data_IF_770396830687
#
_entry.id   IF_770396830687
#
_cell.length_a   1.000
_cell.length_b   1.000
_cell.length_c   1.000
_cell.angle_alpha   90.00
_cell.angle_beta   90.00
_cell.angle_gamma   90.00
#
_symmetry.space_group_name_H-M   'P 1'
#
loop_
_entity.id
_entity.type
_entity.pdbx_description
1 polymer ?
#
# COMPACT_ATOMS: atom_id res chain seq x y z
N UNK A 1 -5.06 7.36 21.83
CA UNK A 1 -5.42 6.76 20.88
C UNK A 1 -6.85 5.90 21.27
N UNK A 2 -8.24 6.21 20.95
CA UNK A 2 -9.15 6.08 21.49
C UNK A 2 -9.61 4.49 21.01
N UNK A 3 -8.90 4.49 19.49
CA UNK A 3 -9.64 3.20 18.55
C UNK A 3 -11.39 3.31 18.14
N UNK A 4 -11.72 1.78 18.33
CA UNK A 4 -12.90 2.09 18.25
C UNK A 4 -13.94 2.62 19.47
N UNK A 5 -13.82 3.51 19.95
CA UNK A 5 -14.54 3.90 21.17
C UNK A 5 -16.59 3.86 21.28
N UNK A 6 -16.85 3.47 20.41
CA UNK A 6 -18.30 3.13 20.51
C UNK A 6 -18.10 1.56 19.93
N UNK A 7 -17.45 0.83 19.91
CA UNK A 7 -17.67 -0.74 19.29
C UNK A 7 -17.90 -1.88 20.94
N UNK A 8 -19.05 -1.84 21.13
CA UNK A 8 -19.50 -3.22 21.91
C UNK A 8 -18.07 -3.84 22.11
N UNK A 9 -17.77 -4.49 23.60
CA UNK A 9 -17.07 -5.31 23.61
C UNK A 9 -16.66 -6.83 23.15
N UNK A 10 -17.93 -7.23 22.75
CA UNK A 10 -18.32 -8.30 21.98
C UNK A 10 -17.86 -8.80 20.94
N UNK A 11 -17.97 -7.46 20.28
CA UNK A 11 -17.44 -6.82 18.41
C UNK A 11 -15.96 -6.66 18.82
N UNK A 12 -15.20 -6.38 19.65
CA UNK A 12 -14.03 -5.87 19.77
C UNK A 12 -12.99 -7.21 20.11
N UNK A 13 -13.56 -8.02 20.90
CA UNK A 13 -13.31 -9.95 20.89
C UNK A 13 -13.99 -10.48 19.77
N UNK A 14 -14.64 -10.61 19.17
CA UNK A 14 -14.57 -10.64 17.49
C UNK A 14 -13.44 -10.50 16.51
N UNK A 15 -13.54 -8.96 16.62
CA UNK A 15 -12.43 -8.25 15.31
C UNK A 15 -11.05 -8.62 15.57
N UNK A 16 -10.94 -8.76 17.05
CA UNK A 16 -9.34 -9.27 17.70
C UNK A 16 -8.61 -10.28 16.53
N UNK A 17 -9.03 -11.48 16.51
CA UNK A 17 -9.14 -12.55 16.04
C UNK A 17 -8.98 -12.22 14.33
N UNK A 18 -9.85 -11.90 13.93
CA UNK A 18 -10.03 -11.55 12.47
C UNK A 18 -8.78 -10.72 11.69
N UNK A 19 -8.83 -9.67 12.34
CA UNK A 19 -7.34 -8.76 12.03
C UNK A 19 -6.29 -9.53 12.51
N UNK A 20 -5.92 -10.53 13.03
CA UNK A 20 -4.66 -11.25 13.98
C UNK A 20 -4.47 -11.99 12.13
N UNK A 21 -5.85 -12.73 12.18
CA UNK A 21 -5.71 -13.25 10.91
C UNK A 21 -5.21 -12.59 9.50
N UNK A 22 -5.92 -12.01 9.15
CA UNK A 22 -5.52 -11.13 8.20
C UNK A 22 -4.30 -10.55 8.31
N UNK A 23 -3.80 -9.68 9.77
CA UNK A 23 -2.14 -9.61 9.15
C UNK A 23 -1.25 -10.80 9.36
N UNK A 24 -1.89 -11.34 9.77
CA UNK A 24 -0.79 -13.00 9.76
C UNK A 24 -0.85 -13.65 8.04
N UNK A 25 -1.65 -13.86 7.61
CA UNK A 25 -1.96 -13.93 6.10
C UNK A 25 -1.37 -12.52 4.98
N UNK A 26 -0.85 -11.61 5.40
CA UNK A 26 -0.55 -10.46 4.59
C UNK A 26 1.06 -10.96 5.20
N UNK A 27 1.40 -11.17 6.51
CA UNK A 27 3.10 -11.15 6.60
C UNK A 27 3.51 -12.58 5.97
N UNK A 28 2.61 -13.42 5.89
CA UNK A 28 3.20 -14.78 4.94
C UNK A 28 2.87 -14.88 3.73
N UNK A 29 1.93 -14.47 3.43
CA UNK A 29 1.73 -14.18 1.75
C UNK A 29 2.33 -13.38 1.12
N UNK A 30 3.07 -12.39 1.62
CA UNK A 30 3.71 -11.24 0.71
C UNK A 30 5.33 -11.62 0.61
N UNK A 31 6.03 -11.89 1.74
CA UNK A 31 6.98 -12.82 1.43
C UNK A 31 7.31 -13.57 0.48
N UNK A 32 6.26 -14.98 0.83
CA UNK A 32 6.03 -15.94 -0.49
C UNK A 32 5.96 -15.24 -1.74
N UNK A 33 5.57 -14.47 -2.14
CA UNK A 33 5.80 -13.72 -3.31
C UNK A 33 7.49 -12.93 -3.50
N UNK A 34 8.14 -12.84 -2.57
CA UNK A 34 9.03 -12.17 -2.37
C UNK A 34 10.27 -13.16 -2.83
N UNK A 35 9.90 -14.01 -2.30
CA UNK A 35 10.92 -15.46 -2.18
C UNK A 35 10.87 -15.91 -3.81
N UNK A 36 9.78 -16.12 -4.17
CA UNK A 36 9.38 -16.88 -5.63
C UNK A 36 9.93 -15.80 -6.84
N UNK A 37 9.87 -14.55 -6.49
CA UNK A 37 10.27 -13.29 -7.48
C UNK A 37 11.80 -13.66 -7.62
N UNK A 38 12.70 -14.11 -6.12
CA UNK A 38 13.96 -13.79 -5.89
C UNK A 38 14.77 -15.02 -6.55
N UNK A 39 13.88 -16.47 -6.58
CA UNK A 39 14.51 -17.97 -6.39
C UNK A 39 13.87 -18.61 -8.01
N UNK A 40 12.73 -17.94 -8.64
CA UNK A 40 12.19 -18.52 -9.66
C UNK A 40 12.88 -17.50 -10.99
N UNK A 41 13.89 -17.94 -12.22
CA UNK A 41 14.28 -17.26 -13.20
C UNK A 41 13.20 -16.64 -14.54
N UNK A 42 11.79 -17.09 -13.89
CA UNK A 42 10.84 -17.11 -14.97
C UNK A 42 10.19 -15.77 -14.19
N UNK A 43 10.36 -15.65 -12.92
CA UNK A 43 9.94 -14.23 -12.22
C UNK A 43 11.13 -13.19 -12.81
N UNK A 44 11.95 -12.98 -12.94
CA UNK A 44 12.55 -12.21 -13.25
C UNK A 44 12.55 -11.26 -14.18
N UNK A 45 11.77 -10.71 -14.26
CA UNK A 45 11.39 -9.77 -15.33
C UNK A 45 10.76 -8.27 -14.74
N UNK A 46 10.76 -7.21 -15.22
CA UNK A 46 10.34 -5.90 -14.77
C UNK A 46 9.26 -5.90 -13.61
N UNK A 47 8.40 -5.96 -14.35
CA UNK A 47 6.92 -6.19 -13.32
C UNK A 47 6.98 -6.91 -11.92
N UNK A 48 7.78 -8.20 -11.91
CA UNK A 48 7.50 -9.19 -10.72
C UNK A 48 8.84 -8.55 -9.97
N UNK A 49 10.05 -7.94 -10.61
CA UNK A 49 10.52 -6.86 -9.63
C UNK A 49 9.72 -6.05 -8.36
N UNK A 50 8.89 -5.18 -9.34
CA UNK A 50 7.87 -4.25 -9.01
C UNK A 50 6.80 -4.71 -7.86
N UNK A 51 6.73 -6.01 -8.17
CA UNK A 51 5.72 -7.06 -7.14
C UNK A 51 5.88 -7.20 -5.88
N UNK A 52 7.61 -7.46 -6.25
CA UNK A 52 7.95 -8.23 -5.11
C UNK A 52 8.56 -6.97 -3.91
N UNK A 53 8.67 -5.41 -4.30
CA UNK A 53 9.04 -4.11 -3.85
C UNK A 53 7.60 -3.84 -3.15
N UNK A 54 6.79 -4.12 -3.67
CA UNK A 54 5.62 -3.52 -3.32
C UNK A 54 4.80 -4.37 -2.23
N UNK A 55 5.50 -5.89 -2.43
CA UNK A 55 5.03 -6.79 -1.52
C UNK A 55 5.73 -6.54 -0.04
N UNK A 56 7.09 -5.90 -0.47
CA UNK A 56 7.77 -5.63 0.98
C UNK A 56 7.40 -4.50 1.26
N UNK A 57 6.95 -3.46 0.63
CA UNK A 57 6.03 -2.60 0.96
C UNK A 57 4.79 -2.23 2.18
N UNK A 58 3.95 -3.71 1.47
CA UNK A 58 2.58 -3.89 2.24
C UNK A 58 3.31 -4.20 3.73
N UNK A 59 4.07 -5.36 3.85
CA UNK A 59 4.44 -6.02 4.92
C UNK A 59 4.62 -5.05 6.02
N UNK A 60 5.10 -3.64 5.52
CA UNK A 60 5.87 -2.45 6.16
C UNK A 60 4.65 -1.90 6.64
N UNK A 61 3.75 -1.39 5.82
CA UNK A 61 2.86 -1.03 5.98
C UNK A 61 1.77 -1.06 6.78
N UNK A 62 1.50 -2.41 6.59
CA UNK A 62 0.13 -3.66 7.84
C UNK A 62 0.89 -3.44 9.13
N UNK A 63 2.57 -3.57 8.90
CA UNK A 63 3.29 -3.81 10.40
C UNK A 63 2.69 -2.31 11.59
N UNK A 64 2.75 -1.25 10.49
CA UNK A 64 3.10 0.01 11.03
C UNK A 64 1.61 0.32 11.47
N UNK A 65 0.30 -0.14 11.44
CA UNK A 65 -0.62 0.05 11.82
C UNK A 65 -1.61 -1.03 12.39
N UNK A 66 -1.19 -2.07 12.04
CA UNK A 66 -2.03 -3.24 12.31
C UNK A 66 -1.65 -3.69 13.64
N UNK A 67 -0.40 -3.30 14.06
CA UNK A 67 0.00 -3.86 15.35
C UNK A 67 -0.63 -3.37 16.94
N UNK A 68 -0.63 -1.60 16.71
CA UNK A 68 -0.77 -1.08 17.28
C UNK A 68 -2.47 -1.67 17.51
N UNK A 69 -3.28 -1.48 16.51
CA UNK A 69 -4.49 -1.79 16.47
C UNK A 69 -5.18 -3.15 17.02
N UNK A 70 -4.31 -4.08 17.14
CA UNK A 70 -4.13 -5.82 17.75
C UNK A 70 -4.05 -5.03 19.41
N UNK A 71 -3.28 -4.53 19.66
CA UNK A 71 -2.61 -4.18 20.90
C UNK A 71 -4.23 -3.69 21.58
N UNK A 72 -4.95 -2.41 20.95
CA UNK A 72 -6.27 -1.78 21.18
C UNK A 72 -7.26 -3.21 21.58
N UNK A 73 -7.01 -3.57 20.63
CA UNK A 73 -8.73 -4.68 20.75
C UNK A 73 -8.45 -5.45 21.61
N UNK A 74 -7.02 -5.93 21.55
CA UNK A 74 -7.00 -7.32 22.47
C UNK A 74 -6.93 -7.42 24.25
N UNK A 75 -5.73 -6.19 24.22
CA UNK A 75 -5.11 -5.52 25.89
C UNK A 75 -6.34 -4.48 26.45
N UNK A 76 -6.92 -3.84 25.48
CA UNK A 76 -7.38 -2.24 25.25
C UNK A 76 -6.46 -1.49 26.08
N UNK A 77 -5.14 -1.60 25.86
CA UNK A 77 -3.74 -0.83 25.71
C UNK A 77 -3.80 0.59 24.67
N UNK A 78 -4.79 1.73 25.58
CA UNK A 78 -4.64 2.89 24.23
C UNK A 78 -3.72 3.89 24.68
N UNK A 79 -2.88 3.45 25.17
CA UNK A 79 -1.87 4.86 25.38
C UNK A 79 -0.35 4.24 24.57
N UNK A 80 -0.12 5.75 23.71
CA UNK A 80 0.97 5.43 22.79
C UNK A 80 1.77 6.48 23.53
N UNK A 81 3.17 6.55 23.31
CA UNK A 81 4.15 7.76 23.78
C UNK A 81 4.27 8.81 22.18
N UNK A 82 4.59 9.82 22.47
CA UNK A 82 4.54 10.74 21.08
C UNK A 82 5.66 10.54 20.83
N UNK A 83 6.89 10.09 20.95
CA UNK A 83 7.99 9.92 19.55
C UNK A 83 7.24 8.53 19.11
N UNK A 84 6.78 7.42 19.71
CA UNK A 84 6.23 6.18 19.11
C UNK A 84 5.07 6.70 17.83
N UNK A 85 4.28 7.11 18.50
CA UNK A 85 3.28 8.52 17.46
C UNK A 85 3.57 8.99 16.35
N UNK A 86 4.51 10.00 16.35
CA UNK A 86 5.62 10.48 14.97
C UNK A 86 6.22 9.95 14.36
N UNK A 87 6.84 8.21 14.59
CA UNK A 87 7.44 7.68 14.51
C UNK A 87 6.26 6.82 13.48
N UNK A 88 4.99 6.09 14.05
CA UNK A 88 4.18 5.65 13.27
C UNK A 88 3.73 6.36 12.05
N UNK A 89 3.18 7.91 12.15
CA UNK A 89 2.98 8.96 11.11
C UNK A 89 4.00 8.86 10.21
N UNK A 90 5.45 9.14 10.36
CA UNK A 90 6.41 9.08 9.14
C UNK A 90 6.18 7.93 8.36
N UNK A 91 6.14 6.46 9.24
CA UNK A 91 6.51 5.53 8.23
C UNK A 91 5.08 5.44 7.27
N UNK A 92 3.56 5.91 8.02
CA UNK A 92 2.55 5.47 7.33
C UNK A 92 2.65 6.35 5.99
N UNK A 93 2.73 7.73 6.58
CA UNK A 93 2.54 8.41 5.27
C UNK A 93 3.83 8.16 4.26
N UNK A 94 5.32 7.79 4.24
CA UNK A 94 6.38 7.68 3.33
C UNK A 94 6.09 6.29 2.63
N UNK A 95 5.49 5.50 3.61
CA UNK A 95 5.11 4.02 2.52
C UNK A 95 3.95 4.53 2.05
N UNK A 96 2.73 4.83 2.27
CA UNK A 96 1.59 5.09 1.36
C UNK A 96 2.09 6.35 -0.05
N UNK A 97 3.17 7.12 0.03
CA UNK A 97 3.76 8.23 -0.87
C UNK A 97 4.45 6.88 -1.94
N UNK A 98 5.20 6.39 -1.39
CA UNK A 98 5.77 5.13 -2.23
C UNK A 98 4.85 4.22 -2.73
N UNK A 99 4.02 4.03 -2.10
CA UNK A 99 3.33 2.66 -2.79
C UNK A 99 2.42 3.89 -4.41
N UNK A 100 1.93 4.93 -4.32
CA UNK A 100 1.49 5.79 -5.38
C UNK A 100 2.38 5.87 -6.95
N UNK A 101 3.83 6.39 -6.03
CA UNK A 101 4.60 5.92 -6.98
C UNK A 101 5.25 4.83 -7.58
N UNK A 102 5.25 3.44 -6.83
CA UNK A 102 5.53 1.92 -7.56
C UNK A 102 4.34 1.79 -8.85
N UNK A 103 2.86 2.59 -8.02
CA UNK A 103 1.74 2.03 -9.25
C UNK A 103 2.07 2.79 -10.27
N UNK A 104 2.73 4.12 -10.39
CA UNK A 104 2.98 5.11 -11.32
C UNK A 104 4.21 4.65 -12.43
N UNK A 105 5.55 3.81 -11.54
CA UNK A 105 6.18 2.94 -12.31
C UNK A 105 5.83 1.54 -13.11
N UNK A 106 4.68 0.90 -12.40
CA UNK A 106 4.25 -0.27 -12.83
C UNK A 106 3.30 -0.11 -14.24
N UNK A 107 2.50 0.98 -13.56
CA UNK A 107 1.68 1.55 -14.92
C UNK A 107 2.64 2.15 -16.12
N UNK A 108 3.57 2.64 -15.77
CA UNK A 108 4.39 2.57 -16.92
C UNK A 108 5.37 1.82 -17.88
N UNK A 109 5.92 0.63 -16.92
CA UNK A 109 5.74 -0.59 -17.57
C UNK A 109 5.01 -1.38 -18.33
N UNK A 110 3.78 -1.47 -18.06
CA UNK A 110 2.85 -2.15 -18.53
C UNK A 110 2.48 -1.48 -19.83
N UNK A 111 2.91 -0.11 -20.04
CA UNK A 111 2.31 0.61 -21.57
C UNK A 111 3.49 0.09 -22.22
N UNK A 112 4.81 0.25 -21.64
CA UNK A 112 5.97 -0.36 -22.84
C UNK A 112 5.76 -1.71 -23.16
N UNK A 113 5.56 -2.17 -21.99
CA UNK A 113 5.49 -4.34 -22.51
C UNK A 113 4.36 -3.91 -23.74
N UNK A 114 3.11 -3.28 -23.36
CA UNK A 114 1.95 -3.47 -24.54
C UNK A 114 2.48 -2.53 -25.65
N UNK A 115 2.63 -1.30 -25.30
CA UNK A 115 3.08 -0.09 -27.03
C UNK A 115 3.73 -0.37 -27.58
N UNK A 116 5.02 -0.41 -26.59
CA UNK A 116 6.31 -0.40 -27.40
C UNK A 116 7.38 -1.52 -26.85
N UNK A 117 6.29 -3.29 -27.31
CA UNK A 117 7.29 -4.35 -27.31
C UNK A 117 8.62 -4.56 -27.74
N UNK A 118 9.19 -3.61 -28.68
CA UNK A 118 10.51 -4.12 -29.24
C UNK A 118 11.46 -3.05 -28.56
N UNK A 119 11.08 -2.38 -28.00
CA UNK A 119 12.27 -1.27 -27.00
C UNK A 119 12.00 -1.42 -25.63
N UNK A 120 10.86 -2.17 -25.61
CA UNK A 120 10.39 -2.85 -24.08
C UNK A 120 12.30 -3.12 -23.30
N UNK A 121 12.90 -4.35 -23.71
CA UNK A 121 14.08 -4.52 -22.92
C UNK A 121 15.10 -3.39 -23.05
N UNK A 122 15.06 -3.03 -23.81
CA UNK A 122 16.32 -1.64 -24.19
C UNK A 122 15.72 -0.72 -23.27
N UNK A 123 14.77 -0.33 -23.06
CA UNK A 123 14.86 0.86 -22.15
C UNK A 123 14.00 0.11 -20.51
N UNK A 124 13.13 -0.85 -20.46
CA UNK A 124 13.15 -1.53 -18.85
C UNK A 124 14.39 -2.12 -18.18
N UNK A 125 15.92 -1.82 -18.70
CA UNK A 125 17.06 -2.20 -17.61
C UNK A 125 16.85 -2.41 -16.45
N UNK A 126 17.73 -3.52 -16.10
CA UNK A 126 17.55 -3.58 -14.29
C UNK A 126 18.23 -2.51 -13.45
N UNK A 127 18.95 -1.53 -14.32
CA UNK A 127 19.65 -0.62 -13.70
C UNK A 127 18.77 0.65 -13.92
N UNK A 128 17.69 0.71 -14.97
CA UNK A 128 16.54 1.21 -14.85
C UNK A 128 15.31 1.22 -13.43
N UNK A 129 15.32 0.03 -13.58
CA UNK A 129 14.07 -0.87 -12.55
C UNK A 129 14.46 -0.50 -11.03
N UNK A 130 16.23 -0.52 -10.81
CA UNK A 130 16.67 -0.34 -9.86
C UNK A 130 16.68 1.02 -8.89
N UNK A 131 17.06 2.13 -10.03
CA UNK A 131 16.93 3.57 -9.90
C UNK A 131 15.51 4.00 -9.84
N UNK A 132 14.44 3.56 -10.67
CA UNK A 132 13.31 3.99 -10.04
C UNK A 132 12.36 3.63 -8.39
N UNK A 133 12.62 2.31 -8.25
CA UNK A 133 12.44 1.94 -7.04
C UNK A 133 12.93 2.88 -6.02
N UNK A 134 14.65 2.81 -6.45
CA UNK A 134 15.88 3.56 -5.23
C UNK A 134 14.87 5.25 -5.18
N UNK A 135 14.74 5.80 -6.30
CA UNK A 135 14.67 7.10 -6.43
C UNK A 135 13.08 7.52 -5.54
N UNK A 136 12.25 6.54 -5.84
CA UNK A 136 10.54 6.44 -5.17
C UNK A 136 10.90 6.24 -3.18
N UNK A 137 11.39 5.58 -3.03
CA UNK A 137 11.51 5.23 -1.43
C UNK A 137 12.41 6.66 -1.19
N UNK A 138 13.79 6.67 -1.67
CA UNK A 138 14.16 8.22 -0.75
C UNK A 138 13.87 9.47 -1.01
N UNK A 139 12.73 9.70 -2.00
CA UNK A 139 12.14 11.02 -2.51
C UNK A 139 11.28 10.87 -1.41
N UNK A 140 10.61 9.54 -1.25
CA UNK A 140 9.10 9.77 -0.09
C UNK A 140 9.47 9.71 1.47
N UNK A 141 10.94 9.42 1.49
CA UNK A 141 11.07 9.28 3.07
C UNK A 141 11.94 10.44 3.40
N UNK A 142 13.06 10.93 2.26
CA UNK A 142 13.40 12.21 2.33
C UNK A 142 12.33 13.26 2.32
N UNK A 143 11.46 13.36 1.91
CA UNK A 143 10.07 14.60 2.39
C UNK A 143 9.61 14.41 3.34
N UNK A 144 9.35 13.27 3.89
CA UNK A 144 8.52 13.12 5.00
C UNK A 144 9.71 13.33 6.37
N UNK A 145 10.61 12.63 6.32
CA UNK A 145 11.79 13.56 7.44
C UNK A 145 11.78 14.92 7.54
N UNK A 146 11.48 15.46 6.65
CA UNK A 146 11.14 16.95 6.57
C UNK A 146 9.89 17.08 7.09
N UNK A 147 8.75 16.66 7.24
CA UNK A 147 7.65 16.58 7.84
C UNK A 147 7.80 16.50 9.12
N UNK A 148 8.04 15.26 9.31
CA UNK A 148 8.60 14.67 10.66
C UNK A 148 9.18 16.13 11.73
N UNK A 149 10.08 16.96 11.06
CA UNK A 149 10.69 17.94 11.89
C UNK A 149 9.51 19.08 12.02
N UNK A 150 9.16 19.31 11.09
CA UNK A 150 7.66 20.08 11.43
C UNK A 150 7.00 19.50 11.98
N UNK A 151 6.54 19.01 12.75
CA UNK A 151 5.64 18.21 13.59
C UNK A 151 6.34 18.04 14.87
N UNK A 152 7.48 17.61 14.65
CA UNK A 152 7.98 17.66 16.25
C UNK A 152 8.14 18.92 17.15
N UNK A 153 8.19 19.77 16.25
CA UNK A 153 7.49 21.46 16.68
C UNK A 153 6.38 21.49 17.23
N UNK A 154 5.34 21.35 17.09
CA UNK A 154 4.78 21.58 17.87
C UNK A 154 4.50 21.28 19.09
N UNK A 155 3.93 22.29 19.94
CA UNK A 155 3.07 22.17 20.94
C UNK A 155 2.15 21.90 21.36
N UNK A 156 1.77 20.65 22.12
CA UNK A 156 0.27 20.10 22.65
C UNK A 156 -0.20 20.27 23.95
N UNK A 157 -1.19 21.04 23.78
CA UNK A 157 -1.72 21.61 25.05
C UNK A 157 -3.29 20.83 25.08
N UNK A 158 -3.80 20.49 24.50
CA UNK A 158 -4.99 19.69 24.62
C UNK A 158 -5.11 18.67 25.61
N UNK A 159 -6.55 17.87 25.02
CA UNK A 159 -6.84 16.69 25.57
C UNK A 159 -5.62 15.18 24.81
N UNK A 160 -5.31 14.43 25.63
CA UNK A 160 -4.34 13.73 25.02
C UNK A 160 -4.95 12.43 24.70
N UNK A 161 -6.11 12.85 23.81
CA UNK A 161 -6.60 11.83 23.10
C UNK A 161 -6.90 11.80 21.87
N UNK A 162 -6.10 10.95 21.12
CA UNK A 162 -6.14 10.69 19.63
C UNK A 162 -6.96 10.15 19.29
N UNK A 163 -8.55 11.13 18.45
CA UNK A 163 -9.80 10.10 18.22
C UNK A 163 -9.44 9.04 16.90
N UNK A 164 -8.43 8.14 16.64
CA UNK A 164 -8.09 6.87 15.78
C UNK A 164 -7.51 6.29 16.60
N UNK A 165 -7.46 4.93 15.54
CA UNK A 165 -6.57 3.76 15.60
C UNK A 165 -5.37 3.89 15.45
N UNK A 166 -4.48 4.84 15.02
CA UNK A 166 -3.22 5.44 14.61
C UNK A 166 -3.13 6.72 14.61
N UNK A 167 -1.71 7.06 14.61
CA UNK A 167 -1.54 8.33 14.31
C UNK A 167 -1.56 9.30 13.29
N UNK A 168 -2.84 9.29 12.65
CA UNK A 168 -3.08 10.38 11.53
C UNK A 168 -2.32 11.75 11.96
N UNK A 169 -1.62 12.52 10.66
CA UNK A 169 -1.65 14.23 11.43
C UNK A 169 -3.14 15.25 11.60
N UNK A 170 -4.17 14.87 10.64
CA UNK A 170 -5.12 15.70 11.08
C UNK A 170 -5.92 15.71 12.42
N UNK A 171 -5.72 14.62 13.16
CA UNK A 171 -6.06 14.48 14.65
C UNK A 171 -4.98 15.26 15.76
N UNK A 172 -3.74 14.94 15.35
CA UNK A 172 -2.28 15.21 15.93
C UNK A 172 -2.76 17.10 15.77
N UNK A 173 -3.12 17.23 14.60
CA UNK A 173 -2.66 19.21 13.97
C UNK A 173 -4.17 19.73 15.34
N UNK A 174 -5.19 18.83 15.42
CA UNK A 174 -6.26 19.41 15.73
C UNK A 174 -5.79 19.62 17.62
N UNK A 175 -4.46 18.82 18.47
CA UNK A 175 -4.56 18.51 19.33
C UNK A 175 -3.34 19.80 19.57
N UNK A 176 -2.60 20.16 18.42
CA UNK A 176 -1.60 21.69 18.93
C UNK A 176 -2.45 22.83 18.80
N UNK A 177 -1.47 23.22 19.90
CA UNK A 177 -1.52 24.38 20.33
C UNK A 177 -1.19 25.45 19.22
N UNK A 178 -0.08 25.18 18.77
CA UNK A 178 1.11 25.83 18.04
C UNK A 178 -0.10 25.95 16.63
N UNK A 179 0.16 27.06 16.25
CA UNK A 179 -0.23 27.33 14.24
C UNK A 179 0.36 26.00 13.58
N UNK A 180 -0.85 25.31 12.79
CA UNK A 180 -0.60 24.37 12.33
C UNK A 180 -1.33 24.59 10.83
N UNK A 181 -1.44 25.36 10.53
CA UNK A 181 -1.51 26.43 8.91
C UNK A 181 -0.55 25.72 7.83
N UNK A 182 0.89 26.07 8.27
CA UNK A 182 1.63 25.66 7.04
C UNK A 182 1.66 24.13 6.97
N UNK A 183 1.44 23.24 8.02
CA UNK A 183 1.28 22.00 7.88
C UNK A 183 0.21 21.31 7.44
N UNK A 184 -0.61 21.89 7.64
CA UNK A 184 -2.28 21.43 6.76
C UNK A 184 -2.18 21.98 5.31
N UNK A 185 -1.72 22.82 4.83
CA UNK A 185 -0.97 23.05 3.50
C UNK A 185 -0.09 22.45 2.87
N UNK A 186 1.23 21.84 3.73
CA UNK A 186 1.94 20.94 3.45
C UNK A 186 1.23 19.68 2.95
N UNK A 187 0.51 19.17 3.23
CA UNK A 187 -0.28 17.78 3.63
C UNK A 187 -1.13 17.68 2.53
N UNK A 188 -2.15 18.93 2.84
CA UNK A 188 -2.88 18.89 1.47
C UNK A 188 -2.30 19.56 -0.17
N UNK A 189 -1.27 19.70 -0.41
CA UNK A 189 -0.24 20.18 -1.47
C UNK A 189 -0.03 18.91 -1.25
N UNK A 190 0.60 18.46 -0.71
CA UNK A 190 1.29 16.95 -1.06
C UNK A 190 0.27 15.65 -1.26
N UNK A 191 -0.83 16.00 -0.75
CA UNK A 191 -1.97 14.65 -1.05
C UNK A 191 -2.53 15.00 -2.50
N UNK A 192 -2.64 16.38 -2.48
CA UNK A 192 -3.13 16.12 -4.21
C UNK A 192 -2.04 15.89 -5.42
N UNK A 193 -1.17 16.46 -5.23
CA UNK A 193 -0.01 16.35 -5.80
C UNK A 193 0.47 15.21 -6.12
N UNK A 194 0.50 14.10 -5.13
CA UNK A 194 0.84 12.60 -5.16
C UNK A 194 -0.47 12.01 -5.51
N UNK A 195 -1.53 12.34 -5.35
CA UNK A 195 -2.65 11.22 -5.30
C UNK A 195 -3.20 11.90 -6.96
N UNK A 196 -3.67 12.92 -7.05
CA UNK A 196 -3.70 13.23 -8.89
C UNK A 196 -3.03 12.86 -9.45
N UNK A 197 -1.44 13.70 -9.16
CA UNK A 197 -0.08 13.76 -10.28
C UNK A 197 -0.21 11.63 -10.42
N UNK A 198 -0.14 10.94 -9.45
CA UNK A 198 0.17 9.53 -9.94
C UNK A 198 -1.51 8.71 -10.57
N UNK A 199 -2.24 9.47 -10.38
CA UNK A 199 -3.52 9.12 -10.92
C UNK A 199 -3.74 9.39 -11.97
N UNK A 200 -3.22 11.04 -12.49
CA UNK A 200 -3.49 11.40 -13.81
C UNK A 200 -2.25 10.74 -14.69
N UNK A 201 -1.05 10.36 -14.25
CA UNK A 201 0.04 9.42 -14.96
C UNK A 201 -0.75 8.40 -15.36
N UNK A 202 -1.01 7.35 -14.09
CA UNK A 202 -1.67 6.35 -14.10
C UNK A 202 -2.42 6.30 -15.70
N UNK A 203 -3.44 7.04 -15.34
CA UNK A 203 -4.89 7.35 -16.78
C UNK A 203 -3.60 7.55 -17.92
N UNK A 204 -3.45 7.91 -18.08
CA UNK A 204 -2.72 8.27 -19.64
C UNK A 204 -2.03 7.40 -20.09
N UNK A 205 -1.34 6.69 -19.24
CA UNK A 205 -0.34 5.39 -19.41
C UNK A 205 -1.66 4.13 -19.87
N UNK A 206 -2.69 4.23 -19.42
CA UNK A 206 -4.22 3.48 -19.16
C UNK A 206 -4.60 3.55 -20.74
N UNK A 207 -4.82 4.92 -20.85
CA UNK A 207 -5.47 5.43 -22.27
C UNK A 207 -4.82 4.85 -23.66
N UNK A 208 -3.33 5.21 -23.54
CA UNK A 208 -2.39 4.79 -24.26
C UNK A 208 -2.36 3.17 -25.01
N UNK A 209 -2.57 1.98 -23.63
CA UNK A 209 -2.88 0.93 -23.27
C UNK A 209 -3.82 0.61 -24.20
N UNK A 210 -5.23 1.05 -23.84
CA UNK A 210 -6.39 1.24 -24.68
C UNK A 210 -6.61 1.42 -26.36
N UNK A 211 -6.02 2.59 -26.49
CA UNK A 211 -5.49 2.39 -27.82
C UNK A 211 -5.00 1.49 -28.95
N UNK A 212 -3.74 1.18 -28.24
CA UNK A 212 -2.72 0.18 -28.81
C UNK A 212 -3.54 -0.89 -28.89
N UNK A 213 -4.28 -1.66 -27.79
CA UNK A 213 -5.00 -2.79 -27.81
C UNK A 213 -6.41 -2.60 -28.94
N UNK A 214 -7.24 -1.60 -29.41
CA UNK A 214 -7.98 -1.24 -29.66
C UNK A 214 -7.39 -1.69 -31.52
N UNK A 215 -5.88 -1.43 -31.33
CA UNK A 215 -5.43 -1.36 -32.87
C UNK A 215 -4.99 -3.05 -33.35
N UNK A 216 -5.07 -3.74 -32.14
CA UNK A 216 -4.53 -4.99 -32.37
C UNK A 216 -5.33 -6.33 -31.43
N UNK A 217 -6.15 -7.14 -32.14
CA UNK A 217 -7.39 -7.78 -32.21
C UNK A 217 -7.06 -8.88 -31.33
N UNK A 218 -6.10 -9.13 -32.79
CA UNK A 218 -5.23 -10.09 -32.12
C UNK A 218 -5.13 -11.00 -30.86
N UNK A 219 -4.42 -9.58 -30.28
CA UNK A 219 -3.20 -9.77 -28.99
C UNK A 219 -4.48 -9.41 -27.50
N UNK A 220 -5.59 -8.59 -28.33
CA UNK A 220 -6.59 -7.94 -26.95
C UNK A 220 -7.13 -8.68 -25.84
N UNK A 221 -7.43 -10.29 -25.82
CA UNK A 221 -7.62 -10.85 -24.66
C UNK A 221 -6.59 -11.15 -23.59
N UNK A 222 -5.57 -11.17 -24.21
CA UNK A 222 -4.41 -11.47 -23.30
C UNK A 222 -3.76 -10.06 -22.71
N UNK A 223 -3.70 -9.19 -23.61
CA UNK A 223 -3.15 -7.45 -22.86
C UNK A 223 -4.09 -7.19 -21.50
N UNK A 224 -5.58 -7.44 -22.01
CA UNK A 224 -6.59 -7.28 -21.20
C UNK A 224 -5.85 -7.71 -19.97
N UNK A 225 -5.99 -9.21 -19.98
CA UNK A 225 -5.66 -10.11 -18.77
C UNK A 225 -4.71 -9.83 -17.68
N UNK A 226 -3.34 -9.38 -18.42
CA UNK A 226 -2.23 -9.16 -17.63
C UNK A 226 -2.72 -7.55 -17.04
N UNK A 227 -3.47 -6.71 -18.02
CA UNK A 227 -3.63 -5.42 -17.19
C UNK A 227 -4.71 -5.71 -15.94
N UNK A 228 -5.55 -6.87 -16.15
CA UNK A 228 -6.60 -6.28 -14.81
C UNK A 228 -6.57 -6.52 -13.81
N UNK A 229 -5.07 -7.43 -13.72
CA UNK A 229 -4.59 -7.65 -12.18
C UNK A 229 -4.29 -6.06 -11.52
N UNK A 230 -3.35 -5.18 -12.22
CA UNK A 230 -2.97 -3.87 -11.90
C UNK A 230 -4.40 -2.86 -11.97
N UNK A 231 -5.26 -3.01 -12.69
CA UNK A 231 -6.13 -2.11 -12.89
C UNK A 231 -7.08 -2.56 -11.48
N UNK A 232 -7.55 -3.28 -11.21
CA UNK A 232 -8.08 -3.95 -9.84
C UNK A 232 -7.63 -2.80 -9.16
N UNK A 233 -5.73 -3.72 -8.46
CA UNK A 233 -5.43 -3.10 -7.21
C UNK A 233 -5.63 -1.09 -7.71
N UNK A 234 -5.15 -1.02 -8.64
CA UNK A 234 -5.09 0.97 -8.92
C UNK A 234 -6.71 1.25 -8.20
N UNK A 235 -8.05 0.49 -9.01
CA UNK A 235 -9.17 0.95 -8.55
C UNK A 235 -9.24 0.97 -6.65
N UNK A 236 -8.82 -0.05 -6.14
CA UNK A 236 -9.15 -0.24 -4.90
C UNK A 236 -8.17 0.99 -4.17
N UNK A 237 -6.85 1.22 -4.55
CA UNK A 237 -5.69 2.32 -3.83
C UNK A 237 -6.65 3.76 -4.49
N UNK A 238 -6.98 4.21 -5.36
CA UNK A 238 -7.61 5.27 -5.37
C UNK A 238 -8.50 5.38 -5.27
N UNK A 239 -9.47 4.80 -5.13
CA UNK A 239 -10.82 4.78 -4.91
C UNK A 239 -10.78 4.91 -3.47
N UNK A 240 -10.55 4.16 -2.43
CA UNK A 240 -10.26 4.24 -0.93
C UNK A 240 -9.72 5.54 -0.57
N UNK A 241 -8.43 6.17 -1.08
CA UNK A 241 -7.91 6.94 -0.94
C UNK A 241 -8.52 8.22 -1.09
N UNK A 242 -9.25 8.37 -2.53
CA UNK A 242 -10.22 9.65 -2.99
C UNK A 242 -11.30 10.01 -2.15
N UNK A 243 -12.47 8.12 -0.94
CA UNK A 243 -12.97 8.65 -0.55
C UNK A 243 -13.15 9.28 0.81
N UNK A 244 -11.57 8.40 1.44
CA UNK A 244 -10.96 9.06 2.79
C UNK A 244 -10.87 10.87 2.89
N UNK A 245 -10.31 11.19 1.60
CA UNK A 245 -9.75 12.74 1.74
C UNK A 245 -10.82 13.62 0.44
N UNK A 246 -12.04 12.94 0.52
CA UNK A 246 -13.04 13.86 -0.04
C UNK A 246 -14.08 14.44 1.01
N UNK A 247 -13.94 13.76 2.47
CA UNK A 247 -15.16 13.70 2.91
C UNK A 247 -14.22 14.28 4.65
N UNK A 248 -13.33 15.55 5.09
CA UNK A 248 -12.39 15.95 5.74
C UNK A 248 -13.10 16.24 7.23
N UNK A 249 -14.49 16.78 7.12
CA UNK A 249 -15.05 17.66 8.03
C UNK A 249 -15.80 17.91 8.56
N UNK A 250 -16.80 16.79 8.51
CA UNK A 250 -18.35 16.26 9.06
C UNK A 250 -18.77 15.38 10.23
N UNK A 251 -19.15 15.24 11.31
CA UNK A 251 -19.33 14.70 12.43
C UNK A 251 -19.69 13.12 12.04
N UNK A 252 -20.56 13.10 10.82
CA UNK A 252 -20.96 11.76 10.11
C UNK A 252 -19.49 10.88 9.89
N UNK A 253 -18.54 11.59 9.37
CA UNK A 253 -17.70 10.93 8.65
C UNK A 253 -16.25 10.44 9.43
N UNK A 254 -16.61 10.92 11.17
CA UNK A 254 -15.19 10.57 11.55
C UNK A 254 -15.02 8.65 11.78
N UNK A 255 -16.49 8.05 11.96
CA UNK A 255 -16.24 6.90 12.27
C UNK A 255 -16.13 5.96 10.81
N UNK A 256 -16.66 6.87 9.89
CA UNK A 256 -16.72 6.50 8.73
C UNK A 256 -15.17 6.61 7.87
N UNK A 257 -14.41 7.53 8.57
CA UNK A 257 -13.00 8.03 7.93
C UNK A 257 -12.14 6.69 8.90
N UNK A 258 -12.60 6.00 9.79
CA UNK A 258 -11.56 5.00 10.68
C UNK A 258 -12.13 3.71 10.21
N UNK A 259 -12.99 3.49 9.98
CA UNK A 259 -13.33 2.29 8.48
C UNK A 259 -12.84 2.10 7.22
N UNK A 260 -12.86 3.53 6.39
CA UNK A 260 -12.10 3.45 5.45
C UNK A 260 -10.67 3.31 5.24
N UNK A 261 -9.90 3.66 6.59
CA UNK A 261 -8.75 3.91 6.88
C UNK A 261 -8.16 2.31 7.33
N UNK A 262 -9.37 1.69 8.05
CA UNK A 262 -9.02 0.30 8.20
C UNK A 262 -9.09 -0.69 7.17
N UNK A 263 -9.70 0.02 5.63
CA UNK A 263 -10.01 -0.79 4.58
C UNK A 263 -8.60 -0.69 4.04
N UNK A 264 -7.98 0.20 3.92
CA UNK A 264 -6.69 0.56 3.29
C UNK A 264 -5.57 -0.04 3.70
N UNK A 265 -5.69 -0.36 5.00
CA UNK A 265 -4.45 -0.24 6.31
C UNK A 265 -3.99 -1.98 6.55
N UNK A 266 -5.42 -2.69 6.62
CA UNK A 266 -5.89 -3.59 6.64
C UNK A 266 -6.04 -4.75 5.87
N UNK A 267 -7.25 -4.51 5.31
CA UNK A 267 -8.14 -5.22 4.23
C UNK A 267 -6.99 -5.50 2.75
N UNK A 268 -6.67 -3.97 1.87
CA UNK A 268 -6.42 -3.69 1.42
C UNK A 268 -4.73 -4.38 0.98
N UNK A 269 -4.01 -4.47 2.02
CA UNK A 269 -2.42 -5.37 2.10
C UNK A 269 -2.83 -6.79 2.04
N UNK A 270 -3.78 -7.52 2.66
CA UNK A 270 -4.29 -8.72 2.62
C UNK A 270 -4.75 -9.04 1.30
N UNK A 271 -5.22 -8.40 0.48
CA UNK A 271 -5.83 -8.73 -1.17
C UNK A 271 -4.52 -8.94 -2.03
N UNK A 272 -3.71 -7.81 -1.27
CA UNK A 272 -2.75 -7.88 -2.57
C UNK A 272 -1.69 -9.22 -2.90
N UNK A 273 -1.76 -9.91 -2.00
CA UNK A 273 -0.85 -11.71 -2.55
C UNK A 273 -1.93 -12.19 -3.31
N UNK A 274 -3.42 -12.24 -3.08
CA UNK A 274 -4.45 -12.80 -3.68
C UNK A 274 -4.69 -12.61 -5.20
N UNK A 275 -4.51 -10.90 -5.51
CA UNK A 275 -4.11 -10.15 -6.57
C UNK A 275 -3.63 -10.37 -7.46
N UNK A 276 -2.57 -10.62 -6.90
CA UNK A 276 -1.05 -10.91 -8.13
C UNK A 276 -0.65 -12.33 -8.15
N UNK A 277 -1.59 -13.22 -7.20
CA UNK A 277 -1.06 -14.83 -7.37
C UNK A 277 -1.91 -15.66 -8.56
N UNK A 278 -3.57 -15.32 -7.69
CA UNK A 278 -4.69 -16.05 -8.30
C UNK A 278 -4.87 -15.67 -9.85
N UNK A 279 -4.22 -14.46 -10.33
CA UNK A 279 -5.18 -13.66 -11.76
C UNK A 279 -3.61 -13.79 -12.49
N UNK A 280 -2.42 -14.14 -11.81
CA UNK A 280 -1.13 -14.77 -12.57
C UNK A 280 -0.95 -15.89 -12.66
N UNK A 281 -1.42 -16.31 -13.88
CA UNK A 281 -0.57 -17.66 -14.46
C UNK A 281 0.40 -18.24 -14.26
N UNK A 282 1.36 -17.45 -14.32
CA UNK A 282 2.75 -17.90 -14.30
C UNK A 282 3.27 -18.03 -12.73
N UNK A 283 3.17 -17.38 -12.07
CA UNK A 283 3.08 -17.00 -10.67
C UNK A 283 1.96 -18.30 -9.61
N UNK A 284 1.04 -18.43 -10.60
CA UNK A 284 0.13 -19.89 -10.10
C UNK A 284 0.90 -21.35 -10.38
N UNK A 285 1.85 -21.31 -11.48
CA UNK A 285 2.34 -22.24 -12.36
C UNK A 285 3.59 -22.56 -11.30
N UNK A 286 4.68 -21.48 -10.83
CA UNK A 286 6.00 -21.34 -10.02
C UNK A 286 5.66 -21.58 -8.57
N UNK A 287 4.23 -21.31 -8.14
CA UNK A 287 3.79 -21.41 -6.92
C UNK A 287 3.29 -23.30 -6.41
N UNK A 288 2.85 -23.72 -7.89
CA UNK A 288 2.50 -24.95 -7.86
C UNK A 288 3.59 -25.84 -7.79
N UNK A 289 4.74 -25.34 -8.87
CA UNK A 289 6.02 -26.22 -8.68
C UNK A 289 6.49 -26.23 -7.34
N UNK A 290 6.83 -24.90 -6.94
CA UNK A 290 7.86 -24.91 -5.46
C UNK A 290 7.44 -25.69 -4.41
N UNK A 291 5.36 -25.91 -4.52
CA UNK A 291 4.97 -26.47 -3.63
C UNK A 291 5.16 -28.39 -3.60
N UNK A 292 5.29 -28.60 -4.95
CA UNK A 292 5.05 -30.06 -5.28
C UNK A 292 6.90 -30.28 -5.31
N UNK A 293 7.44 -29.41 -5.55
CA UNK A 293 9.03 -29.75 -5.03
C UNK A 293 9.39 -30.02 -3.13
N UNK A 294 8.77 -29.22 -2.93
CA UNK A 294 8.98 -29.29 -1.26
C UNK A 294 7.72 -30.50 -0.42
N UNK A 295 6.96 -30.31 -1.39
CA UNK A 295 6.17 -32.22 -0.74
C UNK A 295 7.41 -33.40 -1.32
N UNK A 296 7.69 -33.53 -2.56
CA UNK A 296 8.47 -34.33 -2.63
C UNK A 296 9.68 -34.56 -1.97
N UNK A 297 10.60 -33.83 -1.42
CA UNK A 297 11.36 -33.66 -0.25
C UNK A 297 11.04 -33.86 1.09
N UNK A 298 9.81 -33.67 2.03
CA UNK A 298 9.11 -34.06 2.92
C UNK A 298 8.50 -35.83 2.69
N UNK A 299 8.43 -35.96 1.74
CA UNK A 299 7.84 -37.39 1.47
C UNK A 299 8.03 -38.29 0.54
N UNK A 300 9.53 -38.20 0.25
CA UNK A 300 10.40 -38.95 -0.39
C UNK A 300 9.53 -40.60 -0.79
N UNK A 301 8.90 -40.56 -2.25
CA UNK A 301 8.57 -41.96 -1.98
C UNK A 301 9.75 -43.28 -1.99
N UNK A 302 9.28 -43.89 -1.15
CA UNK A 302 10.05 -45.20 -0.55
C UNK A 302 9.27 -46.05 -1.06
#
# INVERSE_FOLDING_TARGET
>A
IQGFSGLNQRLQLFLSPLILLIYLTTVMGNPSIIFLVCVDNRLQIPMYFFIGNLAFLEICFTSCTSIKLLVILSSGRRTISVSACFVQSYFYFALGCTEFILLVVMSFDRYLAICQPLRYAAIMTQQLCILLVVAAWVACFTFMSYHLVLLSKLTFCGSNKIQHFFCDNSPLFQLSCSDTNLLWRIDSVLILFILLGSLCLTLSSYVCILFCILRMPSRRKKALATCSSHLTRLAIAFGSCLDLYSHPSERVSLETNKLVALLNTVLYPFLNPFIYSLRNKLVVLVLKDAIAHATAQLFPQS
#
